data_IF_633778084739
#
_entry.id   IF_633778084739
#
_cell.length_a   1.000
_cell.length_b   1.000
_cell.length_c   1.000
_cell.angle_alpha   90.00
_cell.angle_beta   90.00
_cell.angle_gamma   90.00
#
_symmetry.space_group_name_H-M   'P 1'
#
loop_
_entity.id
_entity.type
_entity.pdbx_description
1 polymer ?
#
# COMPACT_ATOMS: atom_id res chain seq x y z
N UNK A 1 -24.11 -32.69 22.40
CA UNK A 1 -22.67 -33.32 21.72
C UNK A 1 -21.04 -32.65 22.18
N UNK A 2 -19.97 -33.51 22.58
CA UNK A 2 -19.26 -32.97 23.15
C UNK A 2 -18.44 -32.25 22.10
N UNK A 3 -18.10 -31.20 22.48
CA UNK A 3 -17.33 -30.37 21.94
C UNK A 3 -15.37 -30.85 21.66
N UNK A 4 -14.82 -31.07 20.60
CA UNK A 4 -13.62 -31.28 20.20
C UNK A 4 -12.68 -30.54 21.21
N UNK A 5 -11.56 -31.26 21.30
CA UNK A 5 -10.45 -30.54 22.18
C UNK A 5 -9.24 -29.46 21.43
N UNK A 6 -9.31 -28.41 21.62
CA UNK A 6 -8.22 -27.66 21.24
C UNK A 6 -7.27 -27.97 20.97
N UNK A 7 -6.58 -27.64 19.56
CA UNK A 7 -5.18 -28.26 19.26
C UNK A 7 -4.01 -27.40 19.97
N UNK A 8 -4.31 -26.30 20.18
CA UNK A 8 -3.63 -25.46 21.70
C UNK A 8 -3.59 -25.70 23.25
N UNK A 9 -5.05 -26.54 23.22
CA UNK A 9 -5.02 -26.94 24.55
C UNK A 9 -5.51 -24.99 25.71
N UNK A 10 -4.66 -25.57 26.87
CA UNK A 10 -4.54 -24.06 27.88
C UNK A 10 -3.65 -23.04 26.88
N UNK A 11 -2.73 -23.36 25.87
CA UNK A 11 -1.69 -22.37 25.52
C UNK A 11 -2.44 -21.72 24.62
N UNK A 12 -4.33 -22.10 24.08
CA UNK A 12 -4.66 -21.54 23.15
C UNK A 12 -4.95 -19.77 23.09
N UNK A 13 -4.34 -19.23 22.30
CA UNK A 13 -4.64 -17.63 22.30
C UNK A 13 -5.71 -17.00 21.48
N UNK A 14 -6.59 -18.43 21.25
CA UNK A 14 -7.71 -18.34 20.48
C UNK A 14 -8.86 -18.04 21.58
N UNK A 15 -9.65 -16.74 22.04
CA UNK A 15 -10.10 -16.41 23.18
C UNK A 15 -11.92 -16.03 22.83
N UNK A 16 -12.09 -16.09 21.65
CA UNK A 16 -13.67 -15.48 21.36
C UNK A 16 -14.63 -16.24 21.38
N UNK A 17 -15.93 -16.13 21.80
CA UNK A 17 -16.69 -16.95 22.49
C UNK A 17 -17.42 -18.08 21.17
N UNK A 18 -17.32 -17.81 19.85
CA UNK A 18 -17.49 -18.94 19.22
C UNK A 18 -16.11 -19.85 18.45
N UNK A 19 -15.44 -19.78 19.25
CA UNK A 19 -14.06 -20.53 19.42
C UNK A 19 -14.28 -21.33 20.54
N UNK A 20 -14.58 -20.70 21.67
CA UNK A 20 -15.12 -22.01 23.02
C UNK A 20 -16.51 -22.45 23.16
N UNK A 21 -16.66 -22.12 21.93
CA UNK A 21 -18.07 -22.63 21.66
C UNK A 21 -17.99 -24.14 20.78
N UNK A 22 -16.98 -23.80 19.86
CA UNK A 22 -16.80 -25.41 19.12
C UNK A 22 -15.75 -26.44 20.00
N UNK A 23 -14.43 -25.85 20.40
CA UNK A 23 -13.57 -26.16 20.88
C UNK A 23 -13.54 -26.16 22.80
N UNK A 24 -13.07 -27.50 23.51
CA UNK A 24 -12.80 -27.53 24.67
C UNK A 24 -11.30 -26.93 24.83
N UNK A 25 -10.61 -26.59 26.55
CA UNK A 25 -9.49 -26.28 26.42
C UNK A 25 -9.23 -26.71 27.66
N UNK A 26 -9.22 -27.99 27.66
CA UNK A 26 -8.42 -28.61 29.17
C UNK A 26 -7.63 -28.18 30.01
N UNK A 27 -7.07 -27.70 31.04
CA UNK A 27 -6.26 -27.17 31.60
C UNK A 27 -5.34 -28.94 31.67
N UNK A 28 -3.86 -28.17 31.61
CA UNK A 28 -2.94 -29.27 31.86
C UNK A 28 -3.05 -29.49 33.54
N UNK A 29 -3.43 -30.94 33.17
CA UNK A 29 -3.45 -31.63 34.62
C UNK A 29 -2.46 -31.62 35.43
N UNK A 30 -2.50 -30.66 36.68
CA UNK A 30 -1.81 -30.73 37.86
C UNK A 30 -2.37 -31.75 38.84
N UNK A 31 -1.78 -33.03 39.16
CA UNK A 31 -2.21 -34.09 39.62
C UNK A 31 -2.88 -33.07 41.30
N UNK A 32 -4.09 -34.00 42.19
CA UNK A 32 -4.68 -33.03 43.35
C UNK A 32 -3.78 -32.91 44.49
N UNK A 33 -3.71 -32.30 44.92
CA UNK A 33 -3.57 -32.48 46.39
C UNK A 33 -3.32 -30.86 47.47
N UNK A 34 -4.16 -30.00 47.40
CA UNK A 34 -4.51 -29.58 49.00
C UNK A 34 -4.92 -28.06 48.89
N UNK A 35 -5.85 -28.10 50.22
CA UNK A 35 -6.58 -26.68 50.19
C UNK A 35 -6.48 -25.76 50.82
N UNK A 36 -7.23 -24.48 50.78
CA UNK A 36 -6.89 -23.17 50.72
C UNK A 36 -6.30 -22.31 51.80
N UNK A 37 -5.71 -21.26 51.29
CA UNK A 37 -5.93 -19.77 52.23
C UNK A 37 -4.60 -19.32 52.78
N UNK A 38 -4.08 -18.20 52.87
CA UNK A 38 -5.13 -16.57 52.69
C UNK A 38 -4.09 -15.97 51.73
N UNK A 39 -3.98 -15.04 50.98
CA UNK A 39 -3.80 -13.72 50.37
C UNK A 39 -2.59 -12.86 51.70
N UNK A 40 -1.57 -12.80 50.99
CA UNK A 40 -0.70 -11.59 51.02
C UNK A 40 0.37 -10.94 50.32
N UNK A 41 0.78 -9.79 50.30
CA UNK A 41 1.45 -9.29 49.21
C UNK A 41 2.70 -8.82 49.45
N UNK A 42 3.27 -8.96 47.92
CA UNK A 42 4.14 -8.11 47.19
C UNK A 42 5.87 -8.74 47.55
N UNK A 43 6.85 -8.26 46.42
CA UNK A 43 8.46 -8.38 46.29
C UNK A 43 8.95 -9.68 45.87
N UNK A 44 9.27 -9.50 44.68
CA UNK A 44 10.98 -9.36 44.30
C UNK A 44 12.11 -10.84 44.58
N UNK A 45 12.47 -11.09 43.54
CA UNK A 45 13.83 -12.03 43.37
C UNK A 45 13.92 -13.29 44.16
N UNK A 46 14.86 -14.14 44.02
CA UNK A 46 15.42 -14.71 42.67
C UNK A 46 16.48 -15.74 43.03
N UNK A 47 16.68 -16.56 42.16
CA UNK A 47 16.50 -16.68 40.57
C UNK A 47 17.32 -18.20 40.30
N UNK A 48 16.88 -18.87 39.23
CA UNK A 48 17.55 -20.23 38.82
C UNK A 48 16.80 -20.22 37.50
N UNK A 49 18.18 -20.85 36.67
CA UNK A 49 18.06 -21.09 35.16
C UNK A 49 17.27 -22.27 34.44
N UNK A 50 16.70 -21.75 33.05
CA UNK A 50 15.86 -22.86 32.26
C UNK A 50 16.57 -22.60 30.68
N UNK A 51 17.03 -23.38 30.09
CA UNK A 51 17.63 -23.13 28.84
C UNK A 51 16.42 -22.53 27.97
N UNK A 52 17.25 -21.54 27.46
CA UNK A 52 15.96 -20.60 26.37
C UNK A 52 16.91 -20.26 25.40
N UNK A 53 16.08 -21.24 24.34
CA UNK A 53 16.51 -21.36 22.30
C UNK A 53 16.77 -20.08 21.83
N UNK A 54 16.02 -18.66 22.46
CA UNK A 54 16.25 -17.31 21.68
C UNK A 54 17.86 -16.88 21.25
N UNK A 55 18.87 -17.39 22.30
CA UNK A 55 20.24 -16.92 22.29
C UNK A 55 20.60 -17.26 20.24
N UNK A 56 20.67 -18.09 19.95
CA UNK A 56 21.03 -18.46 18.50
C UNK A 56 20.44 -17.69 17.47
N UNK A 57 19.32 -17.29 17.72
CA UNK A 57 18.51 -16.38 17.19
C UNK A 57 18.78 -14.65 17.30
N UNK A 58 19.52 -14.43 18.61
CA UNK A 58 20.06 -13.04 18.74
C UNK A 58 21.74 -12.76 17.81
N UNK A 59 22.24 -13.75 18.03
CA UNK A 59 23.21 -14.22 17.23
C UNK A 59 23.22 -13.85 15.53
N UNK A 60 22.44 -14.77 14.97
CA UNK A 60 21.92 -14.24 13.51
C UNK A 60 21.84 -12.72 13.14
N UNK A 61 21.08 -12.27 13.87
CA UNK A 61 20.54 -10.51 14.25
C UNK A 61 21.66 -9.90 14.37
N UNK A 62 22.75 -10.29 15.08
CA UNK A 62 23.93 -9.22 14.94
C UNK A 62 24.70 -9.26 13.61
N UNK A 63 24.76 -10.71 13.17
CA UNK A 63 25.15 -10.81 11.79
C UNK A 63 24.84 -10.03 10.50
N UNK A 64 23.90 -9.04 10.68
CA UNK A 64 23.55 -8.14 9.87
C UNK A 64 23.96 -6.95 9.54
N UNK A 65 25.26 -6.83 9.23
CA UNK A 65 25.91 -5.50 9.07
C UNK A 65 25.31 -4.77 7.96
N UNK A 66 24.24 -3.61 8.38
CA UNK A 66 24.24 -2.59 7.94
C UNK A 66 24.92 -2.29 6.93
N UNK A 67 24.83 -1.95 5.38
CA UNK A 67 25.89 -0.93 4.95
C UNK A 67 25.60 0.60 5.00
N UNK A 68 26.73 0.93 5.26
CA UNK A 68 26.79 2.57 4.86
C UNK A 68 25.73 3.48 3.59
N UNK A 69 25.13 4.62 4.48
CA UNK A 69 24.12 5.13 3.35
C UNK A 69 25.47 6.15 2.74
N UNK A 70 25.80 6.48 1.55
CA UNK A 70 26.34 8.00 0.78
C UNK A 70 25.49 8.90 1.08
N UNK A 71 25.61 10.32 1.46
CA UNK A 71 25.05 11.61 1.33
C UNK A 71 24.92 11.79 -0.14
N UNK A 72 23.70 12.65 -0.65
CA UNK A 72 23.57 13.34 -1.83
C UNK A 72 23.75 12.79 -3.23
N UNK A 73 22.39 13.04 -4.34
CA UNK A 73 23.46 13.08 -5.65
C UNK A 73 22.47 14.72 -6.13
N UNK A 74 23.41 15.75 -7.47
CA UNK A 74 23.31 16.63 -7.92
C UNK A 74 22.48 16.04 -9.16
N UNK A 75 21.96 17.38 -9.69
CA UNK A 75 21.86 17.72 -10.81
C UNK A 75 21.74 16.47 -12.29
N UNK A 76 20.47 16.19 -12.37
CA UNK A 76 20.10 15.63 -13.58
C UNK A 76 20.46 15.48 -14.64
N UNK A 77 20.47 13.95 -15.52
CA UNK A 77 20.50 13.92 -17.65
C UNK A 77 19.56 12.84 -17.54
N UNK A 78 19.29 12.77 -18.59
CA UNK A 78 18.71 11.24 -19.04
C UNK A 78 19.86 11.03 -19.93
N UNK A 79 19.86 9.37 -19.44
CA UNK A 79 20.87 8.49 -20.11
C UNK A 79 19.69 6.95 -20.33
N UNK A 80 20.80 6.13 -20.97
CA UNK A 80 19.93 5.47 -21.63
C UNK A 80 19.78 4.15 -21.00
N UNK A 81 18.95 2.84 -21.34
CA UNK A 81 18.77 1.92 -20.65
C UNK A 81 19.85 1.02 -20.96
N UNK A 82 20.95 0.56 -19.99
CA UNK A 82 22.05 -0.11 -20.37
C UNK A 82 21.71 -0.44 -18.35
N UNK A 83 20.99 -1.79 -17.82
CA UNK A 83 20.97 -2.03 -16.84
C UNK A 83 20.18 -1.42 -15.75
N UNK A 84 19.21 -1.92 -15.16
CA UNK A 84 18.11 -0.91 -14.05
C UNK A 84 18.97 -1.64 -13.16
N UNK A 85 19.96 -0.65 -12.41
CA UNK A 85 20.60 -1.32 -11.14
C UNK A 85 19.74 -0.07 -9.96
N UNK A 86 19.57 -0.96 -9.36
CA UNK A 86 19.16 -0.12 -8.11
C UNK A 86 19.76 -0.32 -6.98
N UNK A 87 20.88 0.50 -6.39
CA UNK A 87 22.10 0.72 -5.16
C UNK A 87 23.28 -0.24 -5.93
N UNK A 88 23.58 -0.21 -6.90
CA UNK A 88 24.66 -1.08 -7.39
C UNK A 88 24.05 -2.62 -6.94
N UNK A 89 23.03 -3.12 -6.77
CA UNK A 89 22.43 -4.72 -6.72
C UNK A 89 21.89 -4.87 -8.27
N UNK A 90 22.41 -5.90 -9.07
CA UNK A 90 22.05 -5.85 -10.33
C UNK A 90 20.79 -6.86 -10.50
N UNK A 91 19.78 -6.10 -10.80
CA UNK A 91 18.29 -6.91 -10.80
C UNK A 91 18.26 -8.07 -10.74
N UNK A 92 18.22 -8.70 -9.77
CA UNK A 92 17.89 -10.35 -10.00
C UNK A 92 16.62 -10.80 -10.72
N UNK A 93 15.98 -10.63 -11.73
CA UNK A 93 14.95 -11.25 -12.47
C UNK A 93 14.42 -11.84 -11.87
N UNK A 94 13.05 -12.12 -11.45
CA UNK A 94 12.78 -13.33 -10.25
C UNK A 94 12.62 -14.26 -11.35
N UNK A 95 13.09 -15.31 -11.57
CA UNK A 95 12.82 -16.51 -12.43
C UNK A 95 11.62 -17.41 -11.39
N UNK A 96 10.24 -17.45 -12.56
CA UNK A 96 9.54 -18.51 -11.43
C UNK A 96 10.04 -19.71 -11.34
N UNK A 97 9.99 -19.92 -10.07
CA UNK A 97 11.00 -21.51 -10.34
C UNK A 97 10.21 -22.52 -11.03
N UNK A 98 11.17 -23.04 -11.68
CA UNK A 98 10.67 -24.14 -12.33
C UNK A 98 10.01 -25.41 -11.63
N UNK A 99 8.76 -24.77 -10.96
CA UNK A 99 8.20 -26.22 -10.88
C UNK A 99 7.58 -27.51 -11.83
N UNK A 100 8.38 -28.69 -11.42
CA UNK A 100 7.68 -30.02 -12.26
C UNK A 100 6.31 -29.55 -12.21
N UNK A 101 5.45 -29.12 -13.52
CA UNK A 101 4.05 -29.31 -13.49
C UNK A 101 3.79 -30.94 -13.77
N UNK A 102 3.54 -31.56 -13.00
CA UNK A 102 2.21 -32.65 -12.95
C UNK A 102 1.10 -32.47 -12.18
N UNK A 103 0.46 -31.37 -12.60
CA UNK A 103 -0.79 -30.95 -11.88
C UNK A 103 -1.94 -30.15 -12.45
N UNK A 104 -2.27 -31.68 -13.38
CA UNK A 104 -3.06 -31.57 -14.06
C UNK A 104 -4.74 -31.33 -13.82
N UNK A 105 -4.65 -30.61 -12.90
CA UNK A 105 -6.24 -29.63 -12.06
C UNK A 105 -6.17 -28.68 -11.66
N UNK A 106 -4.65 -27.88 -11.86
CA UNK A 106 -4.17 -26.95 -11.08
C UNK A 106 -3.67 -25.19 -12.60
N UNK A 107 -3.70 -26.12 -13.54
CA UNK A 107 -3.02 -25.12 -15.17
C UNK A 107 -4.46 -23.87 -15.11
N UNK A 108 -5.78 -24.73 -15.45
CA UNK A 108 -6.54 -24.23 -15.64
C UNK A 108 -7.15 -22.79 -14.79
N UNK A 109 -6.54 -22.43 -13.78
CA UNK A 109 -6.77 -21.42 -12.65
C UNK A 109 -5.74 -20.03 -12.89
N UNK A 110 -4.57 -20.85 -12.97
CA UNK A 110 -3.45 -20.13 -13.60
C UNK A 110 -3.39 -19.41 -15.04
N UNK A 111 -3.47 -20.38 -16.15
CA UNK A 111 -3.02 -20.30 -17.40
C UNK A 111 -3.74 -19.07 -18.40
N UNK A 112 -5.21 -18.69 -17.55
CA UNK A 112 -5.80 -17.35 -17.85
C UNK A 112 -5.04 -16.05 -17.41
N UNK A 113 -3.91 -16.28 -16.66
CA UNK A 113 -3.36 -15.28 -16.16
C UNK A 113 -1.74 -14.88 -16.98
N UNK A 114 -1.40 -16.07 -17.54
CA UNK A 114 0.01 -15.82 -18.46
C UNK A 114 -0.19 -16.20 -19.77
N UNK A 115 -1.09 -15.85 -20.30
CA UNK A 115 -1.37 -15.56 -21.89
C UNK A 115 -1.87 -13.74 -21.82
N UNK A 116 -0.57 -13.26 -21.88
CA UNK A 116 -0.17 -12.11 -22.96
C UNK A 116 0.80 -12.60 -23.98
N UNK A 117 0.56 -13.36 -24.45
CA UNK A 117 1.49 -14.33 -25.85
C UNK A 117 0.75 -13.78 -27.20
N UNK A 118 -0.36 -12.91 -27.26
CA UNK A 118 -0.86 -11.71 -28.48
C UNK A 118 -0.46 -10.59 -28.24
N UNK A 119 0.76 -9.91 -29.08
CA UNK A 119 0.95 -8.68 -29.36
C UNK A 119 -0.09 -7.54 -30.23
N UNK A 120 -1.47 -8.26 -30.44
CA UNK A 120 -2.16 -7.81 -31.25
C UNK A 120 -3.10 -7.37 -30.12
N UNK A 121 -3.74 -8.42 -29.09
CA UNK A 121 -4.45 -8.12 -27.81
C UNK A 121 -3.82 -7.09 -26.74
N UNK A 122 -2.50 -7.04 -26.77
CA UNK A 122 -1.91 -5.81 -26.31
C UNK A 122 -1.99 -4.61 -26.78
N UNK A 123 -1.81 -4.66 -28.14
CA UNK A 123 -2.28 -3.21 -28.69
C UNK A 123 -3.83 -2.98 -28.55
N UNK A 124 -4.77 -3.79 -29.06
CA UNK A 124 -5.96 -3.92 -28.66
C UNK A 124 -6.05 -2.72 -27.03
N UNK A 125 -5.71 -3.38 -26.29
CA UNK A 125 -5.78 -3.01 -25.26
C UNK A 125 -5.17 -1.78 -24.68
N UNK A 126 -3.60 -1.43 -25.56
CA UNK A 126 -3.56 -0.15 -25.42
C UNK A 126 -4.06 1.05 -26.04
N UNK A 127 -5.26 0.59 -26.56
CA UNK A 127 -6.21 1.22 -27.63
C UNK A 127 -7.42 2.21 -26.58
N UNK A 128 -7.59 1.21 -25.40
CA UNK A 128 -8.51 1.56 -24.71
C UNK A 128 -8.20 1.51 -23.17
N UNK A 129 -7.77 2.89 -22.31
CA UNK A 129 -6.70 2.99 -21.39
C UNK A 129 -7.24 2.43 -20.44
N UNK A 130 -8.65 2.40 -20.08
CA UNK A 130 -9.84 1.61 -18.95
C UNK A 130 -9.50 0.70 -19.21
N UNK A 131 -10.15 -0.04 -20.14
CA UNK A 131 -9.06 -1.58 -20.42
C UNK A 131 -8.22 -1.79 -20.07
N UNK A 132 -6.99 -1.37 -20.60
CA UNK A 132 -6.00 -1.26 -19.55
C UNK A 132 -5.61 -1.44 -18.67
N UNK A 133 -5.71 0.06 -17.92
CA UNK A 133 -5.98 -0.16 -16.43
C UNK A 133 -6.65 -1.05 -15.75
N UNK A 134 -7.69 -1.69 -15.72
CA UNK A 134 -8.45 -2.67 -15.90
C UNK A 134 -7.76 -3.99 -15.81
N UNK A 135 -7.10 -4.71 -16.76
CA UNK A 135 -6.31 -6.08 -16.69
C UNK A 135 -4.74 -5.45 -16.64
N UNK A 136 -4.20 -4.64 -16.42
CA UNK A 136 -2.63 -4.57 -16.32
C UNK A 136 -2.56 -4.05 -14.82
N UNK A 137 -3.40 -2.85 -14.35
CA UNK A 137 -3.32 -2.63 -12.76
C UNK A 137 -3.91 -3.35 -11.90
N UNK A 138 -5.14 -3.97 -12.46
CA UNK A 138 -5.63 -4.80 -11.13
C UNK A 138 -6.85 -3.94 -10.76
N UNK A 139 -7.25 -3.03 -11.44
CA UNK A 139 -8.07 -1.69 -10.65
C UNK A 139 -9.13 -1.31 -11.69
N UNK A 140 -10.44 -0.69 -10.59
CA UNK A 140 -11.25 0.24 -11.88
C UNK A 140 -10.96 1.77 -11.49
N UNK A 141 -10.87 2.77 -11.88
CA UNK A 141 -9.88 3.95 -11.64
C UNK A 141 -11.43 4.90 -10.79
N UNK A 142 -10.89 5.74 -9.86
CA UNK A 142 -12.15 6.33 -9.64
C UNK A 142 -12.92 7.87 -10.56
N UNK A 143 -14.08 8.05 -10.40
CA UNK A 143 -14.36 9.13 -11.54
C UNK A 143 -13.34 10.11 -11.43
N UNK A 144 -13.33 10.68 -10.86
CA UNK A 144 -12.05 11.89 -10.06
C UNK A 144 -10.78 11.74 -10.80
N UNK A 145 -10.07 11.06 -11.06
CA UNK A 145 -9.08 10.42 -12.26
C UNK A 145 -8.74 10.94 -13.42
N UNK A 146 -10.49 10.43 -14.51
CA UNK A 146 -10.56 10.89 -15.56
C UNK A 146 -11.00 12.42 -15.69
N UNK A 147 -11.62 12.93 -14.85
CA UNK A 147 -11.94 14.39 -14.41
C UNK A 147 -10.80 15.51 -14.37
N UNK A 148 -9.45 14.71 -13.70
CA UNK A 148 -8.08 15.49 -13.38
C UNK A 148 -7.59 15.34 -15.00
N UNK A 149 -7.55 14.33 -15.63
CA UNK A 149 -7.13 13.88 -16.75
C UNK A 149 -8.07 14.96 -17.78
N UNK A 150 -8.88 15.20 -18.03
CA UNK A 150 -10.19 15.98 -18.94
C UNK A 150 -9.54 17.60 -18.13
N UNK A 151 -9.14 18.14 -17.19
CA UNK A 151 -8.78 19.60 -16.52
C UNK A 151 -7.36 19.69 -17.16
N UNK A 152 -6.50 18.37 -17.19
CA UNK A 152 -4.96 18.83 -17.67
C UNK A 152 -5.33 18.93 -19.56
N UNK A 153 -6.21 18.25 -20.20
CA UNK A 153 -6.57 18.19 -21.34
C UNK A 153 -6.94 19.36 -21.97
N UNK A 154 -7.50 20.02 -21.16
CA UNK A 154 -8.12 21.69 -21.03
C UNK A 154 -7.12 22.82 -20.98
N UNK A 155 -6.06 22.48 -19.96
CA UNK A 155 -4.94 23.25 -20.46
C UNK A 155 -4.07 22.82 -21.00
N UNK A 156 -3.77 22.11 -21.86
CA UNK A 156 -2.74 21.54 -22.18
C UNK A 156 -2.88 20.09 -23.15
N UNK A 157 -3.77 20.68 -24.45
CA UNK A 157 -4.16 19.39 -25.53
C UNK A 157 -2.68 18.41 -25.87
N UNK A 158 -1.47 19.04 -25.97
CA UNK A 158 -0.85 18.50 -26.29
C UNK A 158 0.11 17.28 -25.73
N UNK A 159 0.08 18.24 -24.34
CA UNK A 159 1.14 17.61 -23.05
C UNK A 159 0.57 17.53 -22.42
N UNK A 160 -1.09 16.78 -21.81
CA UNK A 160 -1.43 16.32 -20.36
C UNK A 160 -0.88 16.88 -18.96
N UNK A 161 -0.24 15.43 -19.22
CA UNK A 161 0.72 15.03 -18.20
C UNK A 161 1.97 16.07 -17.77
N UNK A 162 2.28 17.15 -18.79
CA UNK A 162 3.27 18.01 -18.00
C UNK A 162 2.67 19.12 -17.60
N UNK A 163 1.11 18.95 -16.88
CA UNK A 163 0.50 20.69 -16.55
C UNK A 163 1.14 21.49 -15.56
N UNK A 164 1.67 20.17 -14.20
CA UNK A 164 1.78 20.13 -13.27
C UNK A 164 3.40 20.96 -13.42
N UNK A 165 4.35 19.82 -13.90
CA UNK A 165 5.37 19.83 -13.86
C UNK A 165 6.39 20.99 -13.81
N UNK A 166 6.17 22.12 -14.38
CA UNK A 166 6.27 23.56 -13.77
C UNK A 166 6.39 23.42 -12.28
N UNK A 167 5.24 23.43 -11.76
CA UNK A 167 4.98 23.33 -10.35
C UNK A 167 6.26 22.38 -9.49
N UNK A 168 6.63 21.46 -10.02
CA UNK A 168 7.44 20.33 -9.66
C UNK A 168 6.27 19.05 -9.27
N UNK A 169 5.34 18.90 -9.73
CA UNK A 169 4.40 17.68 -8.94
C UNK A 169 4.03 17.14 -11.20
N UNK A 170 4.45 15.90 -10.84
CA UNK A 170 4.15 15.10 -12.00
C UNK A 170 2.72 13.62 -12.31
N UNK A 171 2.57 13.50 -13.02
CA UNK A 171 1.14 12.63 -13.30
C UNK A 171 1.71 11.56 -13.54
N UNK A 172 1.63 10.46 -12.97
CA UNK A 172 2.31 9.35 -13.05
C UNK A 172 1.52 7.89 -12.87
N UNK A 173 2.34 6.47 -13.16
CA UNK A 173 1.30 5.49 -12.64
C UNK A 173 -0.10 5.32 -13.81
N UNK A 174 -0.96 4.79 -13.65
CA UNK A 174 -2.45 5.10 -14.27
C UNK A 174 -2.24 6.34 -15.29
N UNK A 175 -2.07 7.53 -14.99
CA UNK A 175 -1.47 8.88 -15.63
C UNK A 175 -0.73 8.02 -17.43
N UNK A 176 0.19 8.02 -16.99
CA UNK A 176 1.38 6.86 -18.31
C UNK A 176 0.56 6.26 -19.05
N UNK A 177 -0.54 5.61 -18.68
CA UNK A 177 -1.29 5.28 -19.96
C UNK A 177 -2.35 5.80 -20.58
N UNK A 178 -2.80 6.74 -20.48
CA UNK A 178 -3.40 7.80 -20.70
C UNK A 178 -2.48 9.00 -21.18
N UNK A 179 -1.61 9.05 -21.25
CA UNK A 179 0.16 9.87 -21.88
C UNK A 179 0.28 8.75 -22.68
N UNK A 180 0.08 7.45 -23.07
CA UNK A 180 -0.07 6.82 -24.11
C UNK A 180 1.53 6.26 -23.87
N UNK A 181 2.05 6.22 -22.78
CA UNK A 181 3.51 5.87 -22.68
C UNK A 181 3.90 4.58 -22.85
N UNK A 182 3.20 3.51 -22.69
CA UNK A 182 3.40 2.22 -23.16
C UNK A 182 2.66 1.25 -24.58
N UNK A 183 2.65 2.42 -25.16
CA UNK A 183 2.03 2.31 -26.60
C UNK A 183 3.40 1.44 -27.11
N UNK A 184 4.49 1.28 -26.57
CA UNK A 184 6.28 1.44 -27.46
C UNK A 184 6.41 0.59 -26.59
N UNK A 185 6.07 0.76 -25.18
CA UNK A 185 7.02 -0.15 -24.41
C UNK A 185 7.37 -1.41 -24.51
N UNK A 186 8.30 -2.08 -24.39
CA UNK A 186 9.30 -2.96 -24.46
C UNK A 186 8.06 -4.18 -23.72
N UNK A 187 7.71 -5.51 -24.06
CA UNK A 187 6.87 -6.58 -23.07
C UNK A 187 7.34 -6.66 -21.82
N UNK A 188 6.63 -6.26 -20.98
CA UNK A 188 7.34 -6.30 -19.17
C UNK A 188 5.94 -7.57 -18.96
N UNK A 189 7.12 -8.44 -18.03
CA UNK A 189 6.29 -8.99 -17.22
C UNK A 189 4.81 -8.26 -16.41
N UNK A 190 3.60 -9.27 -15.90
CA UNK A 190 2.70 -8.86 -15.53
C UNK A 190 2.61 -8.10 -14.31
N UNK A 191 3.72 -8.59 -13.45
CA UNK A 191 4.41 -8.03 -12.50
C UNK A 191 4.85 -6.42 -12.39
N UNK A 192 5.26 -5.89 -13.65
CA UNK A 192 5.81 -4.75 -14.13
C UNK A 192 4.79 -3.72 -13.70
N UNK A 193 4.24 -4.14 -14.09
CA UNK A 193 2.93 -2.85 -13.65
C UNK A 193 2.51 -2.14 -12.65
N UNK A 194 2.35 -3.37 -11.88
CA UNK A 194 2.33 -3.40 -10.35
C UNK A 194 3.36 -2.84 -9.60
N UNK A 195 3.94 -3.15 -9.91
CA UNK A 195 5.70 -2.47 -9.57
C UNK A 195 5.90 -0.68 -10.35
N UNK A 196 5.32 -0.40 -11.12
CA UNK A 196 5.19 0.73 -12.07
C UNK A 196 5.19 1.83 -10.75
N UNK A 197 6.04 2.57 -10.96
CA UNK A 197 5.84 3.87 -10.00
C UNK A 197 5.60 3.60 -8.22
N UNK A 198 6.16 2.07 -8.04
CA UNK A 198 5.52 1.20 -6.28
C UNK A 198 6.84 2.03 -5.62
N UNK A 199 6.91 2.77 -4.93
CA UNK A 199 7.46 2.85 -3.65
C UNK A 199 8.34 1.88 -2.63
N UNK A 200 9.51 1.88 -2.06
CA UNK A 200 9.69 0.88 -0.86
C UNK A 200 8.97 0.86 0.14
N UNK A 201 8.01 1.74 0.61
CA UNK A 201 7.31 1.39 1.58
C UNK A 201 5.78 1.32 0.96
N UNK A 202 5.88 1.05 0.15
CA UNK A 202 3.89 1.28 -0.68
C UNK A 202 3.66 -0.40 -0.37
N UNK A 203 2.16 -0.35 0.83
CA UNK A 203 1.71 -1.17 0.37
C UNK A 203 0.43 -1.65 -0.86
N UNK A 204 0.35 -2.72 -1.08
CA UNK A 204 -0.40 -2.91 -2.31
C UNK A 204 -2.06 -2.00 -2.23
N UNK A 205 -2.12 -2.12 -1.24
CA UNK A 205 -3.53 -0.91 -0.84
C UNK A 205 -3.24 0.35 -1.52
N UNK A 206 -1.93 0.96 -1.63
CA UNK A 206 -1.25 2.28 -2.03
C UNK A 206 -0.70 2.38 -3.62
N UNK A 207 -1.20 3.04 -4.39
CA UNK A 207 -1.35 2.97 -5.71
C UNK A 207 -1.06 4.07 -6.37
N UNK A 208 0.57 4.57 -6.48
CA UNK A 208 1.18 5.82 -6.61
C UNK A 208 0.47 6.48 -8.43
N UNK A 209 0.02 7.79 -8.05
CA UNK A 209 -0.45 8.93 -8.98
C UNK A 209 -0.01 9.72 -9.13
N UNK A 210 0.81 10.83 -8.20
CA UNK A 210 1.55 11.86 -8.70
C UNK A 210 2.62 12.10 -7.91
N UNK A 211 4.13 12.28 -8.44
CA UNK A 211 5.46 12.56 -7.51
C UNK A 211 5.60 13.81 -7.71
N UNK A 212 6.11 14.77 -6.38
CA UNK A 212 6.98 15.60 -6.25
C UNK A 212 8.59 15.30 -6.68
N UNK A 213 8.27 16.13 -7.96
CA UNK A 213 10.49 16.18 -8.75
C UNK A 213 11.18 16.44 -7.28
N UNK A 214 12.42 15.47 -7.87
CA UNK A 214 13.54 15.98 -6.80
C UNK A 214 13.37 15.82 -5.26
N UNK A 215 12.24 14.76 -4.53
CA UNK A 215 12.35 14.34 -3.45
C UNK A 215 11.11 13.11 -3.46
N UNK A 216 11.38 12.26 -1.81
CA UNK A 216 10.65 11.25 -1.69
C UNK A 216 8.97 11.48 -1.47
N UNK A 217 8.44 12.70 -1.79
CA UNK A 217 6.93 13.13 -1.62
C UNK A 217 6.50 12.22 -2.67
N UNK A 218 5.21 11.56 -2.40
CA UNK A 218 4.30 11.16 -3.70
C UNK A 218 2.91 10.95 -3.20
N UNK A 219 1.95 10.90 -3.91
CA UNK A 219 0.53 10.68 -3.24
C UNK A 219 -0.17 9.55 -4.78
N UNK A 220 -0.95 8.56 -3.49
CA UNK A 220 -1.50 7.51 -4.15
C UNK A 220 -2.80 7.19 -3.71
N UNK A 221 -4.04 6.62 -4.85
CA UNK A 221 -5.14 6.04 -3.80
C UNK A 221 -5.08 4.70 -3.50
N UNK A 222 -5.79 5.32 -2.21
CA UNK A 222 -5.69 3.96 -1.11
C UNK A 222 -7.11 3.20 -0.62
N UNK A 223 -6.83 1.96 -1.29
CA UNK A 223 -8.07 1.15 -1.41
C UNK A 223 -7.91 -0.38 -0.58
N UNK A 224 -9.07 -0.15 0.51
CA UNK A 224 -8.68 -1.67 1.26
C UNK A 224 -9.28 -2.51 0.76
N UNK A 225 -10.13 -2.24 -0.43
CA UNK A 225 -10.29 -3.48 -1.40
C UNK A 225 -10.21 -2.77 -2.36
N UNK A 226 -9.79 -3.79 -3.47
CA UNK A 226 -9.27 -3.50 -4.85
C UNK A 226 -10.33 -3.19 -5.86
N UNK A 227 -11.62 -3.76 -5.65
CA UNK A 227 -12.91 -2.71 -6.57
C UNK A 227 -12.89 -1.36 -5.56
N UNK A 228 -12.61 -0.78 -4.92
CA UNK A 228 -12.84 0.29 -4.16
C UNK A 228 -12.80 1.35 -4.85
N UNK A 229 -13.57 1.65 -6.23
CA UNK A 229 -13.35 3.57 -6.39
C UNK A 229 -13.57 4.29 -5.74
N UNK A 230 -14.06 4.60 -4.65
CA UNK A 230 -14.52 5.63 -4.08
C UNK A 230 -13.21 6.85 -4.27
N UNK A 231 -12.12 6.80 -4.38
CA UNK A 231 -11.32 7.75 -4.80
C UNK A 231 -10.58 8.34 -3.55
N UNK A 232 -10.39 7.89 -2.37
CA UNK A 232 -9.34 8.00 -0.98
C UNK A 232 -8.26 8.45 -1.29
N UNK A 233 -7.05 9.64 -1.39
CA UNK A 233 -6.00 9.59 -1.59
C UNK A 233 -5.44 9.81 -0.16
N UNK A 234 -4.30 9.16 -0.39
CA UNK A 234 -3.07 9.30 0.64
C UNK A 234 -1.76 9.50 0.16
N UNK A 235 -0.66 10.18 1.21
CA UNK A 235 0.87 10.85 0.81
C UNK A 235 1.58 9.75 1.52
N UNK A 236 2.66 9.41 0.99
CA UNK A 236 3.90 9.19 1.73
C UNK A 236 5.21 10.26 1.35
N UNK A 237 6.01 10.56 2.22
CA UNK A 237 7.22 10.58 2.24
C UNK A 237 8.60 9.44 2.15
N UNK A 238 8.92 8.92 1.19
CA UNK A 238 10.18 7.35 1.64
C UNK A 238 11.65 8.00 2.24
N UNK A 239 11.88 9.31 2.28
CA UNK A 239 13.12 9.99 2.75
C UNK A 239 12.60 9.78 4.82
N UNK A 240 11.23 9.64 4.84
CA UNK A 240 10.78 9.73 6.39
C UNK A 240 10.18 8.41 7.22
N UNK A 241 10.28 7.72 5.79
CA UNK A 241 9.58 6.17 6.07
C UNK A 241 8.49 5.93 5.86
N UNK A 242 7.78 5.10 6.35
CA UNK A 242 7.00 4.17 6.01
C UNK A 242 5.45 4.88 6.72
N UNK A 243 5.12 5.79 7.33
CA UNK A 243 4.04 6.88 7.55
C UNK A 243 3.38 7.34 6.28
N UNK A 244 2.03 6.69 6.13
CA UNK A 244 1.24 6.73 4.75
C UNK A 244 -0.38 7.31 5.70
N UNK A 245 -0.52 8.82 5.09
CA UNK A 245 -1.16 10.24 5.74
C UNK A 245 -2.72 10.02 4.55
N UNK A 246 -3.65 9.80 5.27
CA UNK A 246 -4.84 10.04 4.54
C UNK A 246 -4.87 11.83 4.29
N UNK A 247 -5.03 12.24 3.16
CA UNK A 247 -4.93 13.64 2.51
C UNK A 247 -6.12 14.33 1.85
N UNK A 248 -7.08 13.32 1.55
CA UNK A 248 -8.31 13.72 0.78
C UNK A 248 -8.83 12.72 0.11
N UNK A 249 -10.24 13.04 -0.29
CA UNK A 249 -11.52 11.88 -1.01
C UNK A 249 -11.28 11.76 -2.05
N UNK A 250 -10.75 12.43 -3.16
CA UNK A 250 -10.50 12.59 -4.60
C UNK A 250 -8.82 13.32 -4.60
N UNK A 251 -8.43 12.89 -5.93
CA UNK A 251 -6.95 13.68 -6.86
C UNK A 251 -6.58 14.77 -6.64
N UNK A 252 -7.71 15.53 -6.80
CA UNK A 252 -8.08 17.22 -6.73
C UNK A 252 -7.74 18.29 -5.19
N UNK A 253 -8.29 17.26 -4.03
CA UNK A 253 -7.96 17.45 -3.16
C UNK A 253 -6.20 17.14 -2.82
N UNK A 254 -5.85 16.12 -3.08
CA UNK A 254 -4.34 15.91 -2.91
C UNK A 254 -3.07 17.40 -4.12
N UNK A 255 -3.58 17.47 -5.27
CA UNK A 255 -3.32 18.38 -6.15
C UNK A 255 -3.09 19.99 -5.55
N UNK A 256 -4.45 19.97 -4.66
CA UNK A 256 -4.52 21.07 -3.74
C UNK A 256 -3.53 21.29 -2.42
N UNK A 257 -3.51 19.58 -2.23
CA UNK A 257 -2.80 19.61 -0.43
C UNK A 257 -1.36 19.74 -1.35
N UNK A 258 -1.02 19.16 -1.85
CA UNK A 258 0.83 19.90 -3.07
C UNK A 258 0.56 21.26 -3.47
N UNK A 259 -0.43 22.18 -3.70
CA UNK A 259 0.08 23.33 -4.01
C UNK A 259 -0.18 24.17 -2.48
N UNK A 260 -0.85 23.81 -1.62
CA UNK A 260 -0.88 24.38 -0.01
C UNK A 260 0.70 24.36 0.79
N UNK A 261 0.79 22.50 0.79
CA UNK A 261 2.01 22.18 1.51
C UNK A 261 3.57 21.60 0.99
N UNK A 262 3.37 21.24 -0.20
CA UNK A 262 4.21 20.89 -0.50
C UNK A 262 5.50 21.78 -1.56
N UNK A 263 4.82 22.36 -2.47
CA UNK A 263 5.45 23.28 -3.70
C UNK A 263 6.44 23.95 -2.87
N UNK A 264 7.60 24.19 -4.00
CA UNK A 264 8.84 25.32 -3.37
C UNK A 264 8.13 26.16 -3.95
N UNK A 265 7.35 27.41 -3.06
CA UNK A 265 6.94 28.36 -3.05
C UNK A 265 8.02 29.50 -3.41
N UNK A 266 8.38 30.33 -4.41
CA UNK A 266 9.25 31.41 -4.48
C UNK A 266 8.24 32.41 -5.19
N UNK A 267 8.81 33.59 -5.08
CA UNK A 267 8.31 35.05 -5.51
C UNK A 267 7.79 35.17 -6.97
N UNK A 268 8.40 33.94 -7.97
CA UNK A 268 8.12 33.89 -9.22
C UNK A 268 6.75 33.19 -9.26
N UNK A 269 6.91 32.06 -8.83
CA UNK A 269 5.66 31.32 -8.95
C UNK A 269 4.27 31.59 -8.56
N UNK A 270 4.24 31.89 -7.13
CA UNK A 270 3.39 32.03 -5.89
C UNK A 270 1.93 32.43 -7.12
N UNK A 271 2.35 33.37 -7.70
CA UNK A 271 1.12 33.67 -8.90
C UNK A 271 0.13 32.65 -9.70
N UNK A 272 1.34 31.72 -10.17
CA UNK A 272 1.37 30.83 -10.48
C UNK A 272 0.36 29.55 -10.01
N UNK A 273 0.74 29.24 -8.72
CA UNK A 273 0.27 28.69 -7.56
C UNK A 273 -1.28 28.97 -7.46
N UNK A 274 -1.36 30.25 -7.41
CA UNK A 274 -2.74 30.58 -7.13
C UNK A 274 -3.74 30.76 -7.70
N UNK A 275 -3.42 31.50 -9.41
CA UNK A 275 -3.89 30.70 -10.33
C UNK A 275 -4.27 28.97 -10.68
N UNK A 276 -3.36 27.95 -10.60
CA UNK A 276 -3.89 26.84 -10.70
C UNK A 276 -4.62 26.44 -9.78
N UNK A 277 -4.38 26.57 -8.31
CA UNK A 277 -5.40 26.00 -7.42
C UNK A 277 -6.52 26.76 -7.51
N UNK A 278 -7.38 28.23 -8.22
CA UNK A 278 -8.31 28.54 -7.89
C UNK A 278 -9.03 28.11 -9.06
N UNK A 279 -8.31 27.87 -10.66
CA UNK A 279 -9.09 26.92 -11.35
C UNK A 279 -8.85 25.47 -11.23
N UNK A 280 -8.63 24.69 -9.86
CA UNK A 280 -9.06 23.89 -9.64
C UNK A 280 -10.18 23.40 -8.98
N UNK A 281 -10.16 24.70 -8.12
CA UNK A 281 -11.54 24.68 -7.39
C UNK A 281 -12.92 25.27 -8.09
N UNK A 282 -12.38 26.10 -9.39
CA UNK A 282 -13.31 26.56 -10.05
C UNK A 282 -13.72 25.15 -11.23
N UNK A 283 -12.69 24.43 -11.55
CA UNK A 283 -13.41 23.10 -12.33
C UNK A 283 -13.85 22.05 -11.54
N UNK A 284 -13.47 22.08 -10.02
CA UNK A 284 -14.12 20.99 -9.23
C UNK A 284 -15.49 21.16 -9.13
N UNK A 285 -15.89 22.51 -9.03
CA UNK A 285 -17.39 23.16 -8.70
C UNK A 285 -18.27 23.24 -9.85
N UNK A 286 -17.46 23.15 -11.08
CA UNK A 286 -18.05 22.83 -12.02
C UNK A 286 -18.87 21.59 -12.48
N UNK A 287 -18.18 20.18 -12.11
CA UNK A 287 -18.02 19.01 -12.07
C UNK A 287 -18.45 18.32 -10.58
N UNK A 288 -19.51 18.79 -9.80
CA UNK A 288 -19.73 18.60 -8.72
C UNK A 288 -19.07 17.60 -7.53
N UNK A 289 -17.37 17.74 -8.13
CA UNK A 289 -16.32 16.83 -7.29
C UNK A 289 -16.29 17.96 -5.85
N UNK A 290 -16.64 16.83 -4.75
CA UNK A 290 -16.11 17.67 -3.21
C UNK A 290 -14.58 17.68 -3.13
N UNK A 291 -14.65 19.10 -2.39
CA UNK A 291 -13.26 19.21 -1.89
C UNK A 291 -12.89 19.26 -0.34
N UNK A 292 -12.10 19.19 -0.14
CA UNK A 292 -11.17 19.72 1.18
C UNK A 292 -12.38 18.76 2.27
N UNK A 293 -13.19 17.88 1.80
CA UNK A 293 -14.37 16.69 2.28
C UNK A 293 -12.79 15.66 3.88
N UNK A 294 -13.88 15.68 4.61
CA UNK A 294 -13.41 14.40 5.65
C UNK A 294 -14.07 13.47 5.57
N UNK A 295 -15.24 13.12 5.71
CA UNK A 295 -16.76 12.29 5.43
C UNK A 295 -16.17 10.78 5.45
N UNK A 296 -15.60 10.50 4.13
CA UNK A 296 -14.81 9.20 4.02
C UNK A 296 -14.16 9.03 5.10
N UNK A 297 -12.85 9.35 4.95
CA UNK A 297 -11.73 9.25 6.11
C UNK A 297 -12.21 9.18 7.16
N UNK A 298 -13.13 9.86 7.58
CA UNK A 298 -13.79 9.62 9.29
C UNK A 298 -14.59 8.48 9.30
N UNK A 299 -15.47 8.22 8.39
CA UNK A 299 -16.02 6.62 7.90
C UNK A 299 -15.74 5.53 8.01
N UNK A 300 -14.04 5.82 7.60
CA UNK A 300 -13.26 4.75 7.12
C UNK A 300 -12.53 4.09 8.66
N UNK A 301 -12.12 5.08 9.13
CA UNK A 301 -11.37 5.78 10.42
C UNK A 301 -12.35 4.54 11.72
N UNK A 302 -13.28 4.33 11.49
CA UNK A 302 -14.49 4.07 12.52
C UNK A 302 -14.28 2.46 12.33
N UNK A 303 -13.84 1.77 10.83
CA UNK A 303 -13.78 0.50 10.51
C UNK A 303 -12.53 0.18 10.67
N UNK A 304 -11.44 1.21 10.88
CA UNK A 304 -10.35 0.86 10.72
C UNK A 304 -10.14 -0.14 12.35
N UNK A 305 -8.99 -1.85 12.56
CA UNK A 305 -9.23 -2.49 13.18
C UNK A 305 -7.66 -2.31 13.97
N UNK A 306 -6.84 -1.97 13.06
CA UNK A 306 -5.65 -1.46 13.30
C UNK A 306 -4.86 -0.79 12.57
N UNK A 307 -3.66 0.13 12.87
CA UNK A 307 -3.24 0.88 12.38
C UNK A 307 -1.90 0.69 11.40
N UNK A 308 -1.12 -0.44 12.42
CA UNK A 308 0.19 -0.90 11.86
C UNK A 308 1.19 0.37 11.97
N UNK A 309 2.11 -0.08 11.15
CA UNK A 309 3.26 0.61 11.73
C UNK A 309 3.47 2.18 10.10
N UNK A 310 2.61 1.68 9.64
CA UNK A 310 2.59 2.81 8.12
C UNK A 310 1.48 3.49 8.79
N UNK A 311 0.75 3.72 9.88
CA UNK A 311 -0.22 4.43 10.18
C UNK A 311 -1.68 4.61 9.88
N UNK A 312 -1.51 4.50 8.40
CA UNK A 312 -3.01 4.31 7.98
C UNK A 312 -4.26 3.27 7.92
N UNK A 313 -3.41 2.14 8.31
CA UNK A 313 -4.42 1.33 9.24
C UNK A 313 -4.90 0.63 8.34
N UNK A 314 -5.48 -0.86 8.79
CA UNK A 314 -6.09 -2.02 7.71
C UNK A 314 -7.82 -2.43 8.32
N UNK A 315 -8.61 -2.48 7.36
CA UNK A 315 -9.87 -2.67 7.25
C UNK A 315 -10.05 -3.77 7.13
N UNK A 316 -10.79 -4.66 7.85
CA UNK A 316 -11.28 -5.94 7.52
C UNK A 316 -12.83 -6.20 7.90
N UNK A 317 -13.99 -7.28 7.39
CA UNK A 317 -14.50 -7.61 8.55
C UNK A 317 -14.57 -8.13 10.04
N UNK A 318 -14.95 -7.12 10.84
CA UNK A 318 -15.08 -7.77 12.44
C UNK A 318 -16.41 -7.05 12.75
N UNK A 319 -16.92 -8.32 13.29
CA UNK A 319 -17.71 -9.27 14.30
C UNK A 319 -17.53 -8.14 15.93
N UNK A 320 -17.65 -7.56 16.24
CA UNK A 320 -17.55 -6.46 17.83
C UNK A 320 -18.14 -7.64 18.75
N UNK A 321 -19.27 -8.12 18.66
CA UNK A 321 -19.90 -9.29 19.47
C UNK A 321 -19.45 -10.33 19.34
N UNK A 322 -19.13 -11.20 18.59
CA UNK A 322 -18.42 -12.25 18.56
C UNK A 322 -17.20 -12.25 18.63
N UNK A 323 -16.53 -10.78 18.36
CA UNK A 323 -15.01 -11.30 18.36
C UNK A 323 -14.59 -12.12 17.32
N UNK A 324 -14.73 -11.56 16.31
CA UNK A 324 -14.58 -12.60 14.80
C UNK A 324 -14.32 -12.32 13.49
N UNK A 325 -12.96 -12.10 13.15
CA UNK A 325 -12.46 -11.50 12.28
C UNK A 325 -11.21 -10.47 12.29
N UNK A 326 -11.22 -10.54 13.45
CA UNK A 326 -9.98 -9.24 13.76
C UNK A 326 -9.24 -9.77 15.11
N UNK A 327 -8.25 -9.96 15.33
CA UNK A 327 -7.69 -10.08 16.78
C UNK A 327 -5.88 -9.51 17.01
N UNK A 328 -5.73 -8.35 18.27
CA UNK A 328 -4.36 -8.04 18.19
C UNK A 328 -3.33 -8.97 18.04
N UNK A 329 -2.06 -8.34 18.36
CA UNK A 329 -1.10 -8.76 18.66
C UNK A 329 -0.51 -9.06 20.18
N UNK A 330 0.46 -10.13 20.42
CA UNK A 330 0.71 -10.38 21.64
C UNK A 330 1.49 -8.90 22.22
N UNK A 331 2.25 -7.85 21.51
CA UNK A 331 3.12 -7.32 21.56
C UNK A 331 2.66 -5.90 21.08
N UNK A 332 3.41 -5.03 21.76
CA UNK A 332 2.79 -3.78 21.12
C UNK A 332 3.79 -2.91 20.05
N UNK A 333 3.17 -2.04 19.23
CA UNK A 333 3.86 -1.29 18.05
C UNK A 333 5.49 -0.85 18.90
N UNK A 334 5.89 -0.73 19.87
CA UNK A 334 6.99 0.14 21.05
C UNK A 334 8.07 -0.68 20.95
#
# INVERSE_FOLDING_TARGET
MDKQDCKYGASCYQKNPAHKEKYRHPAKETSPTKEPEPETSSKRRSDSPVDDPTADILEDIKRCKRPATPEKDDGNREEAEQGAEYYGITRQRYQLPEVPMDVGMMSDIYDPQIEFSKKEEYKELCADPVEFIRHKFLVAMPACFNSLWEFCVGKSPDKPGEVFEKLGLRLVGPFDVLAKKFTDAKMHEPGDYLRHWRFYYDPPEFQTVLVKKGSGVHYGYWRDQPEDASGLVALNDVNKGCEIKMIGENIFDAVIHFLEHEVATTPFNKAQIATTKKSLEEFAKQHDIPLKSNEKIKARGKNVVCKTFHKAGIVVPFDRKQELGYRELLESDA
#
